data_IF_041325637615
#
_entry.id   IF_041325637615
#
_cell.length_a   1.000
_cell.length_b   1.000
_cell.length_c   1.000
_cell.angle_alpha   90.00
_cell.angle_beta   90.00
_cell.angle_gamma   90.00
#
_symmetry.space_group_name_H-M   'P 1'
#
loop_
_entity.id
_entity.type
_entity.pdbx_description
1 polymer ?
#
# COMPACT_ATOMS: atom_id res chain seq x y z
N UNK A 1 -27.54 10.42 -20.01
CA UNK A 1 -26.52 9.46 -20.20
C UNK A 1 -27.66 8.55 -19.84
N UNK A 2 -27.47 7.21 -20.56
CA UNK A 2 -28.54 6.08 -20.02
C UNK A 2 -28.14 5.38 -19.12
N UNK A 3 -28.90 5.40 -17.61
CA UNK A 3 -28.45 4.50 -16.63
C UNK A 3 -28.31 3.26 -16.75
N UNK A 4 -27.42 1.96 -16.26
CA UNK A 4 -27.29 0.81 -16.22
C UNK A 4 -28.10 0.43 -15.04
N UNK A 5 -29.23 -0.37 -14.96
CA UNK A 5 -29.67 -0.78 -13.37
C UNK A 5 -28.95 -1.55 -13.20
N UNK A 6 -28.65 -1.89 -11.89
CA UNK A 6 -28.20 -3.01 -10.99
C UNK A 6 -29.38 -3.53 -10.11
N UNK A 7 -28.87 -4.84 -9.54
CA UNK A 7 -29.45 -6.26 -9.74
C UNK A 7 -30.81 -5.81 -8.63
N UNK A 8 -31.39 -5.03 -7.70
CA UNK A 8 -32.40 -4.99 -7.40
C UNK A 8 -33.20 -4.27 -8.15
N UNK A 9 -33.11 -4.21 -9.92
CA UNK A 9 -34.20 -3.36 -10.68
C UNK A 9 -34.87 -4.97 -10.88
N UNK A 10 -36.76 -5.11 -10.51
CA UNK A 10 -37.05 -5.97 -10.87
C UNK A 10 -37.03 -6.63 -12.30
N UNK A 11 -36.85 -5.96 -13.39
CA UNK A 11 -36.78 -5.90 -15.23
C UNK A 11 -35.75 -6.61 -14.77
N UNK A 12 -34.49 -7.38 -14.37
CA UNK A 12 -33.23 -8.03 -14.68
C UNK A 12 -33.89 -9.43 -14.53
N UNK A 13 -35.04 -9.54 -13.49
CA UNK A 13 -35.07 -10.96 -13.50
C UNK A 13 -36.52 -11.32 -13.82
N UNK A 14 -36.95 -10.67 -14.51
CA UNK A 14 -38.32 -11.05 -15.98
C UNK A 14 -37.49 -11.66 -16.92
N UNK A 15 -38.07 -12.19 -17.03
CA UNK A 15 -37.81 -13.05 -19.05
C UNK A 15 -38.47 -11.95 -19.84
N UNK A 16 -37.14 -11.55 -20.66
CA UNK A 16 -37.51 -10.34 -22.10
C UNK A 16 -38.41 -10.90 -23.10
N UNK A 17 -39.44 -9.71 -23.32
CA UNK A 17 -40.46 -10.21 -24.31
C UNK A 17 -39.59 -10.27 -25.44
N UNK A 18 -39.67 -10.98 -26.68
CA UNK A 18 -39.41 -11.11 -28.01
C UNK A 18 -39.95 -9.68 -28.78
N UNK A 19 -39.18 -9.38 -29.25
CA UNK A 19 -39.34 -8.30 -30.84
C UNK A 19 -40.23 -9.15 -31.77
N UNK A 20 -41.27 -8.41 -32.06
CA UNK A 20 -42.16 -8.65 -33.47
C UNK A 20 -40.74 -8.38 -34.61
N UNK A 21 -40.81 -9.32 -35.57
CA UNK A 21 -40.40 -8.91 -36.72
C UNK A 21 -40.27 -8.04 -37.50
N UNK A 22 -41.55 -7.31 -37.89
CA UNK A 22 -42.59 -6.37 -38.41
C UNK A 22 -41.83 -5.08 -37.66
N UNK A 23 -40.85 -5.23 -36.45
CA UNK A 23 -40.84 -3.88 -35.73
C UNK A 23 -39.79 -3.75 -35.68
N UNK A 24 -38.55 -4.79 -35.95
CA UNK A 24 -37.28 -4.82 -36.02
C UNK A 24 -36.88 -3.54 -37.35
N UNK A 25 -36.25 -2.48 -37.04
CA UNK A 25 -36.28 -1.10 -37.68
C UNK A 25 -36.85 0.17 -37.62
N UNK A 26 -37.78 -0.30 -36.55
CA UNK A 26 -38.58 0.87 -36.55
C UNK A 26 -37.94 2.04 -35.46
N UNK A 27 -38.43 3.02 -35.11
CA UNK A 27 -37.97 4.18 -34.55
C UNK A 27 -37.84 3.65 -33.23
N UNK A 28 -38.64 2.97 -32.53
CA UNK A 28 -38.59 2.28 -31.21
C UNK A 28 -37.67 1.52 -31.24
N UNK A 29 -37.49 0.58 -31.75
CA UNK A 29 -36.09 -0.63 -31.98
C UNK A 29 -34.82 0.06 -31.52
N UNK A 30 -34.57 1.32 -32.56
CA UNK A 30 -33.38 1.57 -33.35
C UNK A 30 -33.05 2.66 -31.99
N UNK A 31 -33.96 3.41 -31.30
CA UNK A 31 -33.62 4.08 -30.07
C UNK A 31 -33.27 3.36 -29.38
N UNK A 32 -34.13 2.35 -29.13
CA UNK A 32 -33.21 0.97 -27.66
C UNK A 32 -31.98 0.98 -27.75
N UNK A 33 -31.39 0.04 -29.30
CA UNK A 33 -30.35 -0.23 -29.52
C UNK A 33 -29.40 0.92 -28.90
N UNK A 34 -29.54 1.91 -29.97
CA UNK A 34 -28.70 3.61 -29.78
C UNK A 34 -28.29 3.54 -28.29
N UNK A 35 -29.48 3.38 -27.50
CA UNK A 35 -29.48 3.79 -25.80
C UNK A 35 -28.58 2.10 -24.83
N UNK A 36 -28.81 1.29 -25.73
CA UNK A 36 -28.00 -0.05 -25.49
C UNK A 36 -26.12 0.38 -25.52
N UNK A 37 -26.26 0.84 -27.03
CA UNK A 37 -24.45 0.99 -27.46
C UNK A 37 -24.20 2.13 -26.35
N UNK A 38 -24.95 3.50 -26.48
CA UNK A 38 -23.82 4.30 -25.45
C UNK A 38 -24.34 3.94 -24.14
N UNK A 39 -24.62 3.42 -23.26
CA UNK A 39 -24.76 2.62 -21.84
C UNK A 39 -23.20 2.16 -21.75
N UNK A 40 -23.04 1.13 -23.08
CA UNK A 40 -22.26 0.44 -22.80
C UNK A 40 -20.82 1.08 -23.42
N UNK A 41 -20.67 1.82 -24.26
CA UNK A 41 -19.17 2.74 -24.61
C UNK A 41 -19.19 3.53 -23.25
N UNK A 42 -19.94 4.18 -22.44
CA UNK A 42 -19.62 4.85 -21.88
C UNK A 42 -19.05 4.03 -20.38
N UNK A 43 -18.99 2.99 -20.20
CA UNK A 43 -18.39 1.77 -19.07
C UNK A 43 -16.76 1.74 -19.92
N UNK A 44 -15.56 1.67 -19.24
CA UNK A 44 -14.40 1.31 -19.84
C UNK A 44 -14.24 0.25 -20.24
N UNK A 45 -14.85 -0.98 -19.29
CA UNK A 45 -14.69 -2.42 -19.28
C UNK A 45 -15.92 -2.75 -19.90
N UNK A 46 -16.61 -2.01 -20.70
CA UNK A 46 -18.46 -2.27 -21.68
C UNK A 46 -17.94 -3.42 -22.66
N UNK A 47 -18.29 -4.89 -22.22
CA UNK A 47 -18.24 -5.52 -23.22
C UNK A 47 -18.99 -6.14 -24.03
N UNK A 48 -20.62 -6.34 -23.40
CA UNK A 48 -21.73 -6.36 -24.43
C UNK A 48 -22.53 -5.91 -22.83
N UNK A 49 -23.99 -5.96 -23.19
CA UNK A 49 -25.31 -5.23 -22.38
C UNK A 49 -26.28 -6.13 -23.35
N UNK A 50 -27.42 -6.40 -22.21
CA UNK A 50 -28.45 -6.79 -22.84
C UNK A 50 -29.35 -5.97 -22.42
N UNK A 51 -30.98 -5.58 -23.27
CA UNK A 51 -31.97 -4.74 -22.82
C UNK A 51 -32.37 -4.44 -21.68
N UNK A 52 -32.88 -5.23 -21.07
CA UNK A 52 -33.35 -5.67 -19.49
C UNK A 52 -32.17 -4.17 -18.66
N UNK A 53 -31.14 -4.32 -19.08
CA UNK A 53 -30.12 -3.59 -18.07
C UNK A 53 -30.01 -2.14 -18.14
N UNK A 54 -30.62 -1.67 -18.89
CA UNK A 54 -31.33 -0.39 -19.51
C UNK A 54 -32.78 -0.09 -19.44
N UNK A 55 -33.62 -1.04 -18.66
CA UNK A 55 -35.30 -0.89 -18.67
C UNK A 55 -36.15 -1.59 -19.32
N UNK A 56 -35.42 -1.99 -20.60
CA UNK A 56 -36.31 -2.78 -21.74
C UNK A 56 -36.41 -3.83 -21.31
N UNK A 57 -37.87 -4.38 -21.42
CA UNK A 57 -37.76 -5.63 -21.59
C UNK A 57 -38.01 -6.71 -22.82
N UNK A 58 -37.07 -6.32 -23.10
CA UNK A 58 -36.90 -7.24 -24.99
C UNK A 58 -35.78 -8.02 -25.32
N UNK A 59 -35.32 -9.10 -26.22
CA UNK A 59 -34.67 -10.02 -26.29
C UNK A 59 -33.88 -9.08 -26.80
N UNK A 60 -33.46 -8.25 -26.80
CA UNK A 60 -31.90 -7.80 -27.56
C UNK A 60 -30.89 -7.75 -27.07
N UNK A 61 -29.72 -8.03 -27.00
CA UNK A 61 -28.32 -7.42 -26.89
C UNK A 61 -27.11 -7.21 -28.07
N UNK A 62 -26.51 -6.68 -27.31
CA UNK A 62 -25.60 -5.67 -28.36
C UNK A 62 -23.91 -6.42 -27.39
N UNK A 63 -23.04 -6.43 -28.26
CA UNK A 63 -21.77 -6.94 -28.05
C UNK A 63 -20.62 -5.87 -28.41
N UNK A 64 -19.69 -5.56 -28.09
CA UNK A 64 -18.78 -4.10 -28.15
C UNK A 64 -18.26 -4.79 -29.26
N UNK A 65 -18.25 -3.64 -30.72
CA UNK A 65 -17.46 -4.04 -31.61
C UNK A 65 -15.87 -4.30 -31.12
N UNK A 66 -15.10 -3.27 -30.82
CA UNK A 66 -13.79 -3.26 -30.10
C UNK A 66 -13.18 -4.63 -29.66
N UNK A 67 -13.54 -5.31 -29.48
CA UNK A 67 -13.37 -6.62 -29.05
C UNK A 67 -13.21 -7.86 -30.01
N UNK A 68 -14.11 -7.68 -31.02
CA UNK A 68 -14.04 -8.90 -32.25
C UNK A 68 -14.39 -8.32 -33.60
N UNK A 69 -14.42 -7.01 -33.60
CA UNK A 69 -14.78 -6.36 -35.12
C UNK A 69 -14.82 -5.07 -35.05
N UNK A 70 -15.10 -4.27 -36.10
CA UNK A 70 -14.91 -3.42 -36.30
C UNK A 70 -16.41 -2.13 -35.98
N UNK A 71 -16.95 -2.61 -35.97
CA UNK A 71 -19.06 -2.66 -35.59
C UNK A 71 -19.52 -3.06 -34.24
N UNK A 72 -20.05 -2.80 -33.78
CA UNK A 72 -20.99 -3.13 -32.73
C UNK A 72 -21.99 -4.19 -33.32
N UNK A 73 -22.03 -5.63 -32.85
CA UNK A 73 -23.05 -6.64 -33.30
C UNK A 73 -24.09 -6.38 -32.49
N UNK A 74 -25.49 -6.96 -32.82
CA UNK A 74 -26.69 -6.58 -32.39
C UNK A 74 -27.54 -7.91 -32.68
N UNK A 75 -28.10 -8.28 -31.72
CA UNK A 75 -29.01 -9.78 -31.60
C UNK A 75 -29.78 -9.22 -31.25
N UNK A 76 -31.10 -9.54 -32.18
CA UNK A 76 -32.53 -9.32 -31.79
C UNK A 76 -32.91 -10.71 -31.43
N UNK A 77 -33.75 -10.88 -30.86
CA UNK A 77 -34.62 -12.68 -30.53
C UNK A 77 -33.66 -13.86 -30.60
N UNK A 78 -32.45 -13.12 -30.09
CA UNK A 78 -31.45 -14.45 -30.02
C UNK A 78 -31.99 -15.85 -29.20
N UNK A 79 -31.60 -16.80 -29.76
CA UNK A 79 -31.34 -18.18 -29.14
C UNK A 79 -30.55 -19.44 -29.82
N UNK A 80 -30.05 -19.83 -28.48
CA UNK A 80 -28.69 -21.35 -28.58
C UNK A 80 -29.22 -22.18 -29.43
N UNK A 81 -28.76 -22.52 -30.43
CA UNK A 81 -29.42 -23.87 -30.82
C UNK A 81 -28.73 -25.12 -30.60
N UNK A 82 -26.89 -24.79 -30.59
CA UNK A 82 -26.41 -25.62 -30.03
C UNK A 82 -24.72 -25.52 -29.54
N UNK A 83 -24.78 -26.13 -28.44
CA UNK A 83 -23.84 -26.60 -27.78
C UNK A 83 -22.83 -27.20 -27.80
N UNK A 84 -21.61 -27.32 -27.55
CA UNK A 84 -20.26 -28.15 -27.35
C UNK A 84 -20.83 -28.69 -25.24
N UNK A 85 -20.43 -30.21 -25.98
CA UNK A 85 -20.25 -30.71 -24.88
C UNK A 85 -19.13 -30.58 -23.47
N UNK A 86 -17.93 -30.30 -23.97
CA UNK A 86 -16.84 -29.16 -23.59
C UNK A 86 -17.35 -28.35 -22.88
N UNK A 87 -17.12 -27.98 -21.46
CA UNK A 87 -17.37 -26.66 -20.64
C UNK A 87 -16.08 -26.28 -19.41
N UNK A 88 -16.28 -25.29 -19.65
CA UNK A 88 -14.59 -24.48 -19.29
C UNK A 88 -15.40 -23.64 -17.57
N UNK A 89 -14.97 -23.32 -16.61
CA UNK A 89 -15.22 -22.74 -15.95
C UNK A 89 -14.42 -20.70 -16.04
N UNK A 90 -15.12 -20.20 -16.26
CA UNK A 90 -15.03 -18.97 -17.14
C UNK A 90 -15.51 -17.70 -15.97
N UNK A 91 -14.32 -17.08 -15.71
CA UNK A 91 -14.90 -15.84 -14.55
C UNK A 91 -15.08 -14.70 -15.30
N UNK A 92 -17.07 -14.19 -14.83
CA UNK A 92 -17.36 -13.66 -15.05
C UNK A 92 -17.79 -12.52 -14.63
N UNK A 93 -17.89 -11.13 -14.82
CA UNK A 93 -18.34 -10.03 -14.27
C UNK A 93 -19.31 -9.68 -14.71
N UNK A 94 -20.67 -8.66 -14.55
CA UNK A 94 -21.50 -7.76 -14.88
C UNK A 94 -21.53 -6.05 -14.81
N UNK A 95 -22.31 -5.78 -15.82
CA UNK A 95 -22.39 -4.09 -15.94
C UNK A 95 -23.90 -3.65 -15.04
N UNK A 96 -24.34 -4.67 -14.48
CA UNK A 96 -25.16 -4.76 -13.81
C UNK A 96 -25.46 -5.43 -12.49
N UNK A 97 -24.00 -5.75 -11.95
CA UNK A 97 -24.06 -6.24 -10.81
C UNK A 97 -21.95 -5.68 -10.59
N UNK A 98 -22.33 -4.14 -10.79
CA UNK A 98 -20.94 -3.88 -10.33
C UNK A 98 -20.36 -4.28 -9.27
N UNK A 99 -18.56 -4.85 -9.67
CA UNK A 99 -17.87 -5.62 -8.81
C UNK A 99 -17.55 -6.62 -8.38
N UNK A 100 -18.62 -7.58 -8.72
CA UNK A 100 -19.10 -8.96 -8.13
C UNK A 100 -18.57 -9.71 -9.52
N UNK A 101 -17.62 -10.78 -9.52
CA UNK A 101 -16.83 -11.40 -10.06
C UNK A 101 -16.94 -12.53 -9.88
N UNK A 102 -16.98 -14.09 -10.65
CA UNK A 102 -17.39 -15.26 -10.11
C UNK A 102 -17.25 -16.40 -11.17
N UNK A 103 -17.36 -17.28 -10.84
CA UNK A 103 -16.57 -18.92 -11.86
C UNK A 103 -18.26 -19.22 -12.10
N UNK A 104 -18.33 -19.09 -13.42
CA UNK A 104 -19.47 -19.84 -14.12
C UNK A 104 -18.93 -20.91 -15.07
N UNK A 105 -19.81 -22.17 -15.11
CA UNK A 105 -19.12 -23.09 -16.03
C UNK A 105 -20.28 -22.95 -17.38
N UNK A 106 -19.26 -22.51 -18.53
CA UNK A 106 -20.23 -22.19 -20.27
C UNK A 106 -19.15 -23.38 -20.56
N UNK A 107 -20.34 -23.39 -21.68
CA UNK A 107 -19.96 -24.32 -23.09
C UNK A 107 -18.73 -23.79 -23.89
N UNK A 108 -18.03 -24.22 -24.20
CA UNK A 108 -16.64 -23.75 -24.96
C UNK A 108 -17.04 -23.50 -26.56
N UNK A 109 -17.96 -23.81 -27.06
CA UNK A 109 -18.61 -23.95 -28.45
C UNK A 109 -20.12 -23.18 -28.26
N UNK A 110 -20.41 -22.72 -29.14
CA UNK A 110 -22.38 -22.68 -29.24
C UNK A 110 -22.39 -22.33 -30.75
N UNK A 111 -23.43 -22.33 -31.13
CA UNK A 111 -24.33 -21.85 -32.49
C UNK A 111 -25.54 -20.84 -31.91
N UNK A 112 -25.94 -19.48 -32.53
CA UNK A 112 -26.75 -19.04 -32.19
C UNK A 112 -27.54 -18.30 -33.02
N UNK A 113 -28.54 -18.64 -33.10
CA UNK A 113 -29.50 -17.95 -34.23
C UNK A 113 -30.17 -16.86 -33.87
N UNK A 114 -30.22 -15.14 -34.69
CA UNK A 114 -30.88 -14.14 -34.26
C UNK A 114 -31.15 -13.36 -35.32
N UNK A 115 -32.22 -12.51 -35.24
CA UNK A 115 -32.16 -11.21 -36.48
C UNK A 115 -31.13 -9.95 -36.30
N UNK A 116 -31.02 -9.53 -37.12
CA UNK A 116 -30.00 -8.07 -37.04
C UNK A 116 -30.85 -7.08 -36.90
N UNK A 117 -30.22 -5.78 -37.11
CA UNK A 117 -30.66 -4.58 -37.10
C UNK A 117 -31.80 -3.92 -38.34
N UNK A 118 -31.35 -5.12 -39.70
CA UNK A 118 -32.10 -5.01 -40.98
C UNK A 118 -33.33 -6.14 -41.09
N UNK A 119 -33.93 -6.63 -39.63
CA UNK A 119 -34.48 -7.71 -40.01
C UNK A 119 -34.19 -9.11 -40.53
N UNK A 120 -32.89 -9.15 -40.54
CA UNK A 120 -32.54 -10.38 -41.61
C UNK A 120 -31.90 -11.41 -40.57
N UNK A 121 -32.60 -12.61 -40.61
CA UNK A 121 -32.43 -13.71 -39.98
C UNK A 121 -30.79 -14.63 -40.43
N UNK A 122 -30.26 -14.73 -38.90
CA UNK A 122 -28.57 -15.10 -39.58
C UNK A 122 -28.52 -16.40 -38.34
N UNK A 123 -27.08 -17.26 -38.56
CA UNK A 123 -26.80 -18.08 -37.54
C UNK A 123 -25.30 -17.78 -37.73
N UNK A 124 -24.66 -17.63 -36.19
CA UNK A 124 -23.61 -17.48 -35.98
C UNK A 124 -22.82 -18.67 -35.18
N UNK A 125 -21.70 -19.39 -35.13
CA UNK A 125 -20.64 -20.22 -34.37
C UNK A 125 -19.89 -19.45 -34.04
N UNK A 126 -20.08 -19.18 -32.27
CA UNK A 126 -18.79 -18.67 -31.00
C UNK A 126 -18.31 -19.57 -30.45
N UNK A 127 -16.80 -19.24 -30.41
CA UNK A 127 -16.37 -20.02 -29.37
C UNK A 127 -14.94 -19.18 -28.17
N UNK A 128 -14.65 -19.76 -27.32
CA UNK A 128 -14.15 -18.83 -26.16
C UNK A 128 -14.91 -17.91 -25.76
N UNK A 129 -14.25 -16.90 -25.63
CA UNK A 129 -14.67 -15.56 -25.11
C UNK A 129 -16.40 -14.58 -25.26
N UNK A 130 -16.33 -14.90 -27.13
CA UNK A 130 -17.44 -14.82 -27.91
C UNK A 130 -18.57 -15.47 -27.20
N UNK A 131 -18.08 -17.14 -26.96
CA UNK A 131 -19.55 -17.86 -26.25
C UNK A 131 -19.66 -17.57 -24.94
N UNK A 132 -18.93 -17.34 -24.10
CA UNK A 132 -19.31 -17.08 -23.21
C UNK A 132 -20.22 -16.12 -22.56
N UNK A 133 -19.98 -14.69 -23.58
CA UNK A 133 -20.64 -13.47 -24.36
C UNK A 133 -22.05 -13.75 -24.32
N UNK A 134 -22.27 -14.66 -25.14
CA UNK A 134 -23.68 -14.71 -25.61
C UNK A 134 -24.56 -15.62 -24.57
N UNK A 135 -24.02 -16.41 -24.60
CA UNK A 135 -24.53 -17.35 -23.18
C UNK A 135 -24.90 -16.45 -21.79
N UNK A 136 -23.91 -15.22 -21.42
CA UNK A 136 -24.29 -14.52 -20.38
C UNK A 136 -25.42 -13.69 -20.73
N UNK A 137 -25.34 -12.85 -21.74
CA UNK A 137 -26.12 -12.05 -22.56
C UNK A 137 -27.66 -12.85 -22.54
N UNK A 138 -27.60 -13.94 -23.18
CA UNK A 138 -28.97 -14.46 -23.08
C UNK A 138 -29.74 -14.70 -21.94
N UNK A 139 -28.86 -14.96 -20.58
CA UNK A 139 -29.50 -15.49 -19.10
C UNK A 139 -29.72 -14.12 -18.65
N UNK A 140 -29.52 -12.95 -19.16
CA UNK A 140 -30.23 -11.64 -18.81
C UNK A 140 -31.56 -11.30 -19.65
N UNK A 141 -31.59 -12.24 -20.62
CA UNK A 141 -32.54 -12.17 -21.31
C UNK A 141 -33.88 -12.57 -21.15
N UNK A 142 -33.48 -14.25 -19.76
CA UNK A 142 -34.03 -14.83 -19.31
C UNK A 142 -34.55 -14.61 -17.97
N UNK A 143 -33.94 -13.11 -17.24
CA UNK A 143 -34.07 -13.26 -15.89
C UNK A 143 -33.19 -13.78 -14.86
N UNK A 144 -31.84 -14.17 -15.76
CA UNK A 144 -31.02 -15.28 -14.99
C UNK A 144 -29.83 -14.43 -14.84
N UNK A 145 -29.07 -13.76 -13.62
CA UNK A 145 -28.24 -12.97 -13.29
C UNK A 145 -27.25 -14.16 -13.29
N UNK A 146 -25.52 -13.33 -13.39
CA UNK A 146 -24.38 -14.93 -13.57
C UNK A 146 -24.07 -15.11 -11.86
N UNK A 147 -24.96 -14.43 -11.11
CA UNK A 147 -24.73 -14.98 -9.85
C UNK A 147 -25.66 -16.02 -9.40
N UNK A 148 -26.62 -16.19 -9.74
CA UNK A 148 -26.91 -17.71 -9.46
C UNK A 148 -26.54 -19.08 -9.98
N UNK A 149 -25.74 -18.81 -11.30
CA UNK A 149 -24.66 -19.88 -11.25
C UNK A 149 -23.34 -19.83 -11.00
N UNK A 150 -22.73 -18.82 -10.39
CA UNK A 150 -21.50 -18.34 -10.32
C UNK A 150 -20.71 -19.13 -9.11
N UNK A 151 -20.18 -19.85 -8.98
CA UNK A 151 -19.10 -20.00 -7.21
C UNK A 151 -18.25 -19.41 -7.35
N UNK A 152 -17.63 -19.41 -6.01
CA UNK A 152 -16.38 -18.35 -5.66
C UNK A 152 -16.59 -16.69 -5.80
N UNK A 153 -17.82 -16.56 -5.96
CA UNK A 153 -18.16 -15.05 -5.78
C UNK A 153 -17.50 -14.31 -4.83
N UNK A 154 -16.66 -12.81 -5.59
CA UNK A 154 -16.05 -12.07 -5.26
C UNK A 154 -16.37 -11.05 -4.86
N UNK A 155 -16.14 -9.81 -4.29
CA UNK A 155 -15.79 -8.37 -4.39
C UNK A 155 -15.03 -7.71 -4.78
N UNK A 156 -14.40 -7.04 -6.25
CA UNK A 156 -13.47 -6.38 -6.57
C UNK A 156 -13.90 -4.61 -6.80
N UNK A 157 -14.54 -3.97 -6.01
CA UNK A 157 -14.60 -2.80 -6.34
C UNK A 157 -13.58 -2.06 -7.31
N UNK A 158 -14.06 -0.42 -8.15
CA UNK A 158 -12.88 -0.36 -9.10
C UNK A 158 -12.10 0.14 -8.10
N UNK A 159 -10.37 0.14 -8.51
CA UNK A 159 -9.40 0.56 -7.56
C UNK A 159 -9.23 1.96 -7.77
N UNK A 160 -10.27 2.81 -6.86
CA UNK A 160 -9.89 4.08 -6.46
C UNK A 160 -8.77 4.17 -5.57
N UNK A 161 -7.36 4.26 -6.02
CA UNK A 161 -6.32 4.53 -5.00
C UNK A 161 -6.92 5.42 -3.82
N UNK A 162 -6.88 5.01 -2.75
CA UNK A 162 -7.27 6.13 -1.83
C UNK A 162 -6.33 7.03 -1.90
N UNK A 163 -7.29 8.74 -1.97
CA UNK A 163 -6.95 9.61 -1.57
C UNK A 163 -6.42 9.90 0.08
N UNK A 164 -5.62 9.86 0.21
CA UNK A 164 -4.39 10.03 1.38
C UNK A 164 -3.43 11.41 1.44
N UNK A 165 -3.28 11.74 2.62
CA UNK A 165 -2.75 12.97 2.89
C UNK A 165 -1.18 12.06 3.79
N UNK A 166 0.06 12.78 3.34
CA UNK A 166 1.12 12.21 3.82
C UNK A 166 1.53 13.64 4.80
N UNK A 167 1.65 13.12 5.88
CA UNK A 167 2.86 13.34 6.70
C UNK A 167 4.06 13.20 7.09
N UNK A 168 5.14 13.79 7.24
CA UNK A 168 6.74 12.87 7.22
C UNK A 168 7.47 14.27 6.75
N UNK A 169 8.20 14.66 7.84
CA UNK A 169 9.28 15.38 7.80
C UNK A 169 11.11 15.08 7.82
N UNK A 170 11.13 13.53 7.39
CA UNK A 170 12.50 12.66 7.82
C UNK A 170 12.99 11.87 6.88
N UNK A 171 14.36 11.26 6.57
CA UNK A 171 14.54 10.62 5.59
C UNK A 171 13.89 9.41 5.73
N UNK A 172 13.14 9.01 7.29
CA UNK A 172 12.48 7.46 7.14
C UNK A 172 11.21 7.72 6.25
N UNK A 173 10.57 8.64 6.63
CA UNK A 173 9.06 9.27 5.71
C UNK A 173 9.54 9.43 4.25
N UNK A 174 10.48 9.76 3.83
CA UNK A 174 10.88 9.71 2.72
C UNK A 174 10.90 8.34 2.19
N UNK A 175 11.77 7.55 2.38
CA UNK A 175 11.32 5.87 2.03
C UNK A 175 10.12 5.58 2.42
N UNK A 176 9.42 5.93 2.87
CA UNK A 176 7.79 5.31 3.03
C UNK A 176 7.11 5.66 1.44
N UNK A 177 7.20 7.31 1.59
CA UNK A 177 6.78 7.61 0.24
C UNK A 177 7.52 7.45 -0.97
N UNK A 178 8.40 7.25 -0.83
CA UNK A 178 9.27 6.55 -2.35
C UNK A 178 8.60 4.96 -2.97
N UNK A 179 8.17 4.64 -1.56
CA UNK A 179 7.74 2.98 -2.01
C UNK A 179 6.05 2.85 -2.18
N UNK A 180 5.47 4.03 -1.55
CA UNK A 180 4.04 4.10 -2.15
C UNK A 180 3.75 4.56 -3.28
N UNK A 181 4.51 5.43 -3.99
CA UNK A 181 4.74 6.12 -5.12
C UNK A 181 4.88 4.92 -5.86
N UNK A 182 6.03 4.47 -5.83
CA UNK A 182 6.26 2.92 -6.78
C UNK A 182 5.38 1.93 -7.10
N UNK A 183 4.74 1.97 -5.73
CA UNK A 183 3.25 1.18 -6.08
C UNK A 183 1.79 1.64 -6.88
N UNK A 184 1.77 2.87 -7.19
CA UNK A 184 1.01 3.69 -7.92
C UNK A 184 0.23 4.71 -6.96
N UNK A 185 0.68 4.60 -5.49
CA UNK A 185 0.09 5.25 -4.59
C UNK A 185 0.58 6.99 -4.37
N UNK A 186 -0.05 7.77 -4.94
CA UNK A 186 0.43 9.28 -4.32
C UNK A 186 -0.64 10.21 -3.80
N UNK A 187 0.24 10.87 -2.68
CA UNK A 187 -0.87 11.57 -1.88
C UNK A 187 -1.25 12.59 -2.59
N UNK A 188 -2.58 12.73 -2.21
CA UNK A 188 -3.29 14.58 -2.88
C UNK A 188 -2.62 15.59 -2.23
N UNK A 189 -1.74 15.75 -0.74
CA UNK A 189 -0.95 16.85 -0.27
C UNK A 189 0.14 16.01 0.90
N UNK A 190 1.20 16.05 0.38
CA UNK A 190 2.63 16.04 1.11
C UNK A 190 3.28 17.17 1.91
N UNK A 191 2.97 16.84 3.31
CA UNK A 191 3.28 17.78 4.17
C UNK A 191 4.37 17.51 5.39
N UNK A 192 5.42 18.39 4.85
CA UNK A 192 6.84 18.05 5.26
C UNK A 192 7.47 18.83 6.59
N UNK A 193 6.74 20.19 7.22
CA UNK A 193 6.65 20.57 7.79
C UNK A 193 6.00 20.67 9.30
N UNK A 194 5.87 20.34 10.65
CA UNK A 194 5.37 20.39 11.51
C UNK A 194 4.98 22.17 11.93
N UNK A 195 5.45 23.04 11.83
CA UNK A 195 5.50 24.49 11.98
C UNK A 195 4.20 25.33 11.75
N UNK A 196 3.55 24.81 10.63
CA UNK A 196 2.06 25.37 10.31
C UNK A 196 1.01 24.34 9.72
N UNK A 197 0.16 24.06 9.67
CA UNK A 197 -0.61 22.91 9.45
C UNK A 197 -1.37 23.75 7.66
N UNK A 198 -1.29 23.34 7.03
CA UNK A 198 -2.47 23.88 5.83
C UNK A 198 -3.90 23.42 5.67
N UNK A 199 -4.54 23.86 4.93
CA UNK A 199 -5.71 23.54 4.96
C UNK A 199 -5.79 22.20 4.61
N UNK A 200 -6.19 21.26 5.28
CA UNK A 200 -6.24 19.77 4.90
C UNK A 200 -7.45 19.48 4.00
N UNK A 201 -7.13 18.95 2.89
CA UNK A 201 -8.03 18.17 1.77
C UNK A 201 -9.41 17.22 2.30
N UNK A 202 -10.19 16.70 1.80
CA UNK A 202 -10.95 15.61 1.95
C UNK A 202 -10.16 14.67 1.52
N UNK A 203 -9.87 13.49 2.34
CA UNK A 203 -8.83 12.25 2.54
C UNK A 203 -9.64 11.26 2.68
N UNK A 204 -9.40 10.09 2.53
CA UNK A 204 -10.54 8.73 3.28
C UNK A 204 -9.47 8.28 3.98
N UNK A 205 -7.71 8.49 3.97
CA UNK A 205 -6.86 8.43 5.43
C UNK A 205 -5.98 9.29 5.26
N UNK A 206 -5.16 9.87 6.50
CA UNK A 206 -4.28 10.13 6.96
C UNK A 206 -2.86 8.86 7.54
N UNK A 207 -1.31 9.51 6.52
CA UNK A 207 -0.79 8.67 6.77
C UNK A 207 0.36 9.42 7.49
N UNK A 208 1.04 9.01 8.30
CA UNK A 208 1.77 9.81 9.21
C UNK A 208 3.49 8.41 9.68
N UNK A 209 4.50 9.29 9.25
CA UNK A 209 5.60 9.02 9.31
C UNK A 209 6.29 9.90 9.98
N UNK A 210 7.09 9.75 11.23
CA UNK A 210 8.08 10.56 11.99
C UNK A 210 7.81 12.21 12.09
N UNK A 211 6.82 12.64 12.08
CA UNK A 211 6.30 13.55 11.41
C UNK A 211 6.75 14.98 12.41
N UNK A 212 7.63 14.36 13.88
CA UNK A 212 8.23 15.67 14.56
C UNK A 212 6.73 16.11 15.61
N UNK A 213 5.78 16.18 15.40
CA UNK A 213 4.53 16.93 16.45
C UNK A 213 3.75 15.76 16.78
N UNK A 214 3.55 16.07 17.70
CA UNK A 214 1.91 15.35 18.22
C UNK A 214 0.62 16.02 17.38
N UNK A 215 -0.40 15.52 16.89
CA UNK A 215 -1.57 15.66 15.97
C UNK A 215 -2.42 15.59 16.86
N UNK A 216 -3.01 16.89 16.94
CA UNK A 216 -4.63 17.06 17.87
C UNK A 216 -5.60 15.67 16.95
N UNK A 217 -6.49 15.49 18.44
CA UNK A 217 -6.98 14.33 18.04
C UNK A 217 -8.17 14.49 16.61
N UNK A 218 -8.89 15.97 16.90
CA UNK A 218 -9.10 16.67 15.42
C UNK A 218 -8.79 16.36 14.48
N UNK A 219 -7.82 16.40 14.42
CA UNK A 219 -6.93 16.27 12.77
C UNK A 219 -6.70 14.79 12.30
N UNK A 220 -6.29 14.06 13.76
CA UNK A 220 -6.04 12.19 13.73
C UNK A 220 -7.37 11.95 13.21
N UNK A 221 -9.03 12.36 13.41
CA UNK A 221 -9.73 11.77 13.15
C UNK A 221 -10.82 12.20 12.08
N UNK A 222 -10.14 12.94 11.37
CA UNK A 222 -10.62 13.76 10.36
C UNK A 222 -10.80 13.11 9.03
N UNK A 223 -10.27 12.37 8.95
CA UNK A 223 -10.69 11.46 7.57
C UNK A 223 -11.23 10.41 7.39
N UNK A 224 -12.12 9.74 6.82
CA UNK A 224 -13.01 8.76 6.57
C UNK A 224 -12.73 7.21 7.57
N UNK A 225 -11.46 7.20 7.06
CA UNK A 225 -10.53 5.73 7.80
C UNK A 225 -9.54 6.03 8.87
N UNK A 226 -10.18 7.30 9.55
CA UNK A 226 -9.35 7.39 10.18
C UNK A 226 -7.67 7.96 9.93
N UNK A 227 -6.54 7.76 10.95
CA UNK A 227 -5.05 8.00 10.68
C UNK A 227 -4.02 6.83 11.44
N UNK A 228 -3.40 6.34 10.20
CA UNK A 228 -2.43 5.80 10.26
C UNK A 228 -0.99 5.96 10.79
N UNK A 229 -0.20 5.40 11.53
CA UNK A 229 1.34 5.82 11.71
C UNK A 229 2.18 4.75 11.42
N UNK A 230 3.31 4.50 10.46
CA UNK A 230 3.95 3.61 10.53
C UNK A 230 5.09 3.71 11.45
N UNK A 231 5.28 3.10 11.84
CA UNK A 231 6.24 3.14 12.97
C UNK A 231 7.54 2.26 12.93
N UNK A 232 8.63 2.53 13.41
CA UNK A 232 9.68 1.75 13.25
C UNK A 232 10.24 1.00 14.36
N UNK A 233 9.32 0.11 14.61
CA UNK A 233 9.47 -1.08 15.93
C UNK A 233 8.40 -1.97 15.44
N UNK A 234 8.61 -3.30 16.48
CA UNK A 234 7.45 -4.36 16.44
C UNK A 234 6.92 -3.64 17.84
N UNK A 235 5.63 -2.93 17.65
CA UNK A 235 4.86 -2.79 18.94
C UNK A 235 4.67 -4.00 19.46
N UNK A 236 4.61 -3.79 21.01
CA UNK A 236 4.13 -2.54 21.73
C UNK A 236 5.45 -2.04 22.53
N UNK A 237 6.73 -2.83 22.03
CA UNK A 237 7.85 -2.69 21.97
C UNK A 237 8.43 -1.45 21.81
N UNK A 238 9.43 -0.67 21.93
CA UNK A 238 9.98 0.71 21.97
C UNK A 238 8.88 1.65 21.13
N UNK A 239 7.50 1.99 22.25
CA UNK A 239 6.70 3.05 21.90
C UNK A 239 7.64 4.44 21.73
N UNK A 240 7.56 5.18 21.18
CA UNK A 240 8.20 7.14 21.25
C UNK A 240 9.30 7.13 20.04
N UNK A 241 10.14 8.36 20.55
CA UNK A 241 10.89 9.10 19.47
C UNK A 241 12.12 8.46 19.14
N UNK A 242 12.55 7.43 19.23
CA UNK A 242 13.48 6.84 19.25
C UNK A 242 13.94 5.47 18.97
N UNK A 243 13.09 4.75 18.71
CA UNK A 243 12.89 3.65 18.18
C UNK A 243 14.23 2.96 17.33
N UNK A 244 14.65 3.48 16.32
CA UNK A 244 15.53 2.72 15.59
C UNK A 244 17.07 2.66 16.19
N UNK A 245 17.16 3.75 16.87
CA UNK A 245 18.67 4.16 17.97
C UNK A 245 18.63 2.54 19.06
N UNK A 246 17.52 2.31 19.59
CA UNK A 246 17.14 1.67 20.64
C UNK A 246 17.15 0.39 19.98
N UNK A 247 16.71 -0.13 18.19
CA UNK A 247 16.81 -1.22 18.01
C UNK A 247 18.57 -1.37 17.55
N UNK A 248 19.36 -0.40 17.43
CA UNK A 248 20.64 -0.62 17.07
C UNK A 248 21.28 -0.92 18.73
N UNK A 249 20.61 -0.65 19.59
CA UNK A 249 21.54 -0.79 20.86
C UNK A 249 20.86 -2.19 21.06
N UNK A 250 20.42 -2.52 20.16
CA UNK A 250 20.01 -4.24 20.89
C UNK A 250 19.17 -4.79 21.78
N UNK A 251 17.85 -3.55 21.87
CA UNK A 251 16.78 -3.64 22.60
C UNK A 251 15.31 -4.45 22.10
N UNK A 252 15.91 -4.42 20.98
CA UNK A 252 14.45 -5.84 20.24
C UNK A 252 14.78 -5.35 18.96
N UNK A 253 14.46 -6.88 17.98
CA UNK A 253 14.76 -6.77 16.65
C UNK A 253 14.53 -5.53 15.80
N UNK A 254 15.38 -5.79 14.57
CA UNK A 254 14.65 -4.72 13.24
C UNK A 254 13.43 -4.69 12.94
N UNK A 255 12.10 -4.13 13.35
CA UNK A 255 11.19 -4.19 12.58
C UNK A 255 10.06 -3.18 12.58
N UNK A 256 9.10 -2.95 11.30
CA UNK A 256 8.16 -1.82 10.90
C UNK A 256 6.69 -2.60 11.81
N UNK A 257 6.03 -1.95 12.37
CA UNK A 257 4.39 -1.80 12.22
C UNK A 257 3.95 -0.76 11.39
N UNK A 258 2.51 -0.89 10.98
CA UNK A 258 1.53 -0.14 11.07
C UNK A 258 0.80 -0.32 12.12
N UNK A 259 0.21 0.82 12.56
CA UNK A 259 -0.99 0.94 13.34
C UNK A 259 -1.91 2.12 12.99
N UNK A 260 -3.04 2.08 13.69
CA UNK A 260 -4.09 3.06 13.52
C UNK A 260 -3.69 3.70 15.04
N UNK A 261 -4.12 5.37 14.88
CA UNK A 261 -3.23 6.49 15.54
C UNK A 261 -4.66 6.67 16.42
N UNK A 262 -4.40 7.07 17.44
CA UNK A 262 -5.25 7.49 18.76
C UNK A 262 -3.73 8.60 19.40
N UNK A 263 -4.89 9.44 20.45
CA UNK A 263 -4.33 10.38 20.91
C UNK A 263 -3.29 10.13 21.68
N UNK A 264 -2.99 8.55 22.05
CA UNK A 264 -1.55 8.17 23.03
C UNK A 264 -0.74 8.05 22.23
N UNK A 265 0.45 8.15 22.44
CA UNK A 265 1.63 7.70 22.02
C UNK A 265 2.35 6.42 21.31
N UNK A 266 1.97 6.07 20.43
CA UNK A 266 2.12 4.81 19.41
C UNK A 266 1.50 3.74 20.54
N UNK A 267 0.09 3.92 21.17
CA UNK A 267 -0.68 2.80 21.67
C UNK A 267 -1.91 2.25 20.75
N UNK A 268 -1.82 3.01 19.84
CA UNK A 268 -3.17 2.64 19.05
C UNK A 268 -3.01 1.19 18.63
N UNK A 269 -4.35 0.21 18.07
CA UNK A 269 -4.12 -0.58 17.57
C UNK A 269 -2.90 -1.20 15.87
N UNK A 270 -2.37 -2.22 16.51
CA UNK A 270 -1.66 -2.58 15.20
C UNK A 270 -2.65 -3.35 14.36
N UNK A 271 -2.30 -3.11 13.18
CA UNK A 271 -2.48 -3.72 11.85
C UNK A 271 -2.36 -4.27 11.07
N UNK A 272 -1.21 -4.93 10.87
CA UNK A 272 0.03 -5.68 10.60
C UNK A 272 1.87 -4.80 10.98
N UNK A 273 2.38 -5.87 11.22
CA UNK A 273 3.84 -5.98 11.80
C UNK A 273 4.56 -7.02 10.87
N UNK A 274 6.04 -6.59 10.48
CA UNK A 274 7.09 -7.01 10.07
C UNK A 274 8.23 -7.13 10.08
N UNK A 275 8.96 -8.07 10.37
CA UNK A 275 10.64 -8.50 11.07
C UNK A 275 11.20 -7.72 9.36
N UNK A 276 12.40 -7.19 9.53
CA UNK A 276 13.28 -6.36 8.70
C UNK A 276 14.64 -7.17 9.46
N UNK A 277 14.95 -8.42 8.12
CA UNK A 277 16.10 -8.68 8.43
C UNK A 277 17.36 -7.78 7.99
N UNK A 278 18.35 -7.50 8.71
CA UNK A 278 19.49 -6.81 8.16
C UNK A 278 20.86 -7.80 8.45
N UNK A 279 21.64 -7.42 6.93
CA UNK A 279 22.71 -8.26 7.14
C UNK A 279 23.87 -6.93 6.35
N UNK A 280 25.37 -7.18 6.94
CA UNK A 280 25.53 -7.51 8.25
C UNK A 280 24.28 -6.74 9.57
N UNK A 281 24.68 -7.08 10.58
CA UNK A 281 24.45 -7.03 12.09
C UNK A 281 24.77 -6.46 13.21
N UNK A 282 25.24 -5.45 13.87
CA UNK A 282 24.29 -4.57 13.73
C UNK A 282 25.13 -3.56 12.72
N UNK A 283 24.51 -2.48 12.12
CA UNK A 283 24.74 -1.89 11.08
C UNK A 283 24.36 -0.01 11.53
N UNK A 284 25.05 0.88 10.73
CA UNK A 284 24.93 2.51 10.70
C UNK A 284 23.46 2.79 11.10
N UNK A 285 23.38 3.68 12.00
CA UNK A 285 21.67 4.11 11.86
C UNK A 285 20.86 4.64 10.32
N UNK A 286 21.57 5.46 9.43
CA UNK A 286 21.31 5.57 8.18
C UNK A 286 20.79 4.44 7.08
N UNK A 287 21.74 3.03 7.20
CA UNK A 287 21.58 1.88 7.04
C UNK A 287 19.78 0.77 7.68
N UNK A 288 19.94 1.02 8.73
CA UNK A 288 18.77 1.21 9.35
C UNK A 288 17.33 1.12 8.91
N UNK A 289 17.35 2.93 8.86
CA UNK A 289 16.40 3.69 8.70
C UNK A 289 15.81 3.54 7.28
N UNK A 290 16.87 3.36 6.72
CA UNK A 290 16.87 3.31 5.63
C UNK A 290 15.69 1.73 4.62
N UNK A 291 16.68 0.53 5.38
CA UNK A 291 15.86 -0.60 5.68
C UNK A 291 14.92 -0.85 5.97
N UNK A 292 14.68 -0.20 7.66
CA UNK A 292 13.07 0.03 8.14
C UNK A 292 11.86 0.85 6.90
N UNK A 293 12.34 1.87 6.68
CA UNK A 293 11.54 2.81 5.78
C UNK A 293 11.60 2.14 4.58
N UNK A 294 11.98 1.72 4.11
CA UNK A 294 11.74 0.82 2.60
C UNK A 294 10.83 -0.20 3.32
N UNK A 295 10.55 -1.10 4.25
CA UNK A 295 9.95 -2.07 4.54
C UNK A 295 8.45 -1.45 4.92
N UNK A 296 8.73 -0.34 6.09
CA UNK A 296 6.94 0.32 6.25
C UNK A 296 6.55 1.04 4.85
N UNK A 297 7.09 1.27 4.18
CA UNK A 297 6.29 2.09 2.57
C UNK A 297 5.58 0.76 1.78
N UNK A 298 6.52 -0.50 1.94
CA UNK A 298 6.04 -1.69 0.87
C UNK A 298 4.90 -2.24 1.70
N UNK A 299 4.92 -2.55 3.23
CA UNK A 299 4.06 -2.93 4.12
C UNK A 299 2.58 -2.28 3.72
N UNK A 300 2.67 -0.97 4.07
CA UNK A 300 1.79 0.56 4.04
C UNK A 300 1.15 0.12 2.89
N UNK A 301 1.21 0.06 1.64
CA UNK A 301 0.93 -0.16 0.17
C UNK A 301 0.43 -1.49 0.29
N UNK A 302 0.64 -2.77 0.74
CA UNK A 302 0.15 -3.68 0.46
C UNK A 302 -1.50 -3.50 1.56
N UNK A 303 -1.32 -2.75 2.64
CA UNK A 303 -2.67 -3.05 3.68
C UNK A 303 -3.17 -1.76 3.36
N UNK A 304 -2.78 -0.72 2.37
CA UNK A 304 -3.66 0.49 2.51
C UNK A 304 -5.11 0.44 1.40
N UNK A 305 -5.36 -0.56 0.72
CA UNK A 305 -6.15 -1.00 -0.11
C UNK A 305 -7.51 -1.97 1.11
N UNK A 306 -7.07 -2.69 1.66
CA UNK A 306 -7.62 -3.09 2.51
C UNK A 306 -8.14 -2.52 3.72
N UNK A 307 -7.26 -1.78 4.03
CA UNK A 307 -7.76 -0.82 5.39
C UNK A 307 -9.33 0.30 4.88
N UNK A 308 -9.07 0.97 4.11
CA UNK A 308 -10.03 1.60 3.17
C UNK A 308 -11.26 0.50 2.77
N UNK A 309 -11.02 -0.68 2.37
CA UNK A 309 -12.35 -1.65 2.11
C UNK A 309 -12.89 -2.08 3.27
N UNK A 310 -12.32 -1.55 4.95
CA UNK A 310 -12.68 -2.57 5.56
C UNK A 310 -12.54 -3.67 5.89
N UNK A 311 -10.97 -4.57 5.76
CA UNK A 311 -10.91 -5.87 5.07
C UNK A 311 -9.80 -6.23 6.61
N UNK A 312 -9.76 -5.18 7.53
CA UNK A 312 -8.35 -5.39 8.34
C UNK A 312 -9.07 -5.72 9.65
N UNK A 313 -8.90 -6.71 10.46
CA UNK A 313 -9.03 -7.35 11.64
C UNK A 313 -7.95 -6.53 12.57
N UNK A 314 -8.50 -5.58 13.23
CA UNK A 314 -7.96 -4.67 14.31
C UNK A 314 -7.99 -5.02 15.48
N UNK A 315 -6.32 -5.34 16.25
CA UNK A 315 -5.88 -5.88 17.05
C UNK A 315 -5.02 -5.03 17.88
N UNK A 316 -5.41 -4.66 19.09
CA UNK A 316 -4.80 -3.78 20.31
C UNK A 316 -3.76 -4.68 21.27
N UNK A 317 -2.88 -3.49 21.27
CA UNK A 317 -1.72 -3.88 21.25
C UNK A 317 -1.31 -4.50 22.91
N UNK A 318 -0.79 -5.44 23.16
CA UNK A 318 -0.84 -6.07 24.72
C UNK A 318 -0.19 -4.85 25.28
N UNK A 319 -0.19 -4.24 26.28
CA UNK A 319 -0.09 -3.45 27.07
C UNK A 319 0.96 -3.68 27.78
N UNK A 320 1.08 -5.15 28.65
CA UNK A 320 1.99 -5.24 29.76
C UNK A 320 3.45 -5.96 29.07
N UNK A 321 3.60 -5.73 27.98
CA UNK A 321 4.43 -6.02 27.29
C UNK A 321 5.09 -4.77 26.15
N UNK A 322 4.28 -3.44 26.22
CA UNK A 322 5.15 -2.10 26.36
C UNK A 322 6.59 -1.79 26.72
N UNK A 323 7.26 -1.23 25.91
CA UNK A 323 8.63 -1.14 26.56
C UNK A 323 8.31 0.53 25.75
N UNK A 324 9.34 1.92 26.09
CA UNK A 324 8.95 2.73 25.86
C UNK A 324 10.62 3.58 25.59
N UNK A 325 11.16 4.26 24.90
CA UNK A 325 12.33 5.17 24.38
C UNK A 325 11.93 6.87 24.60
N UNK A 326 13.11 7.10 24.46
CA UNK A 326 12.94 8.71 25.33
C UNK A 326 13.62 9.16 24.16
N UNK A 327 13.43 10.94 24.18
CA UNK A 327 14.07 11.46 23.20
C UNK A 327 15.57 11.20 23.38
N UNK A 328 16.46 10.93 22.50
CA UNK A 328 18.13 10.91 22.99
C UNK A 328 18.38 12.36 22.58
N UNK A 329 19.51 12.67 24.02
CA UNK A 329 20.21 14.14 23.75
C UNK A 329 21.84 13.98 23.62
N UNK A 330 22.02 14.92 23.72
CA UNK A 330 23.90 14.75 23.45
C UNK A 330 24.56 14.36 24.41
N UNK A 331 24.43 14.50 25.43
CA UNK A 331 24.77 12.81 26.33
C UNK A 331 24.92 12.03 25.97
N UNK A 332 24.07 11.15 25.83
CA UNK A 332 23.72 9.81 25.28
C UNK A 332 24.60 9.49 24.36
N UNK A 333 25.73 10.20 23.39
CA UNK A 333 26.44 9.75 22.65
C UNK A 333 27.89 9.58 22.94
N UNK A 334 27.85 10.07 24.98
CA UNK A 334 29.56 9.88 25.92
C UNK A 334 29.43 8.85 25.65
N UNK A 335 30.61 7.98 25.37
CA UNK A 335 31.15 6.58 25.18
C UNK A 335 31.81 6.46 26.41
N UNK A 336 31.45 5.23 27.19
CA UNK A 336 32.65 5.12 28.00
C UNK A 336 33.33 3.78 27.96
N UNK A 337 34.78 3.80 27.48
CA UNK A 337 35.57 3.03 27.16
C UNK A 337 35.73 1.55 27.99
N UNK A 338 35.56 1.72 29.67
CA UNK A 338 35.05 0.34 30.58
C UNK A 338 33.91 0.14 30.26
N UNK A 339 32.87 0.08 29.52
CA UNK A 339 31.85 -0.66 28.78
C UNK A 339 32.24 -2.04 28.01
N UNK A 340 31.37 -3.03 27.94
CA UNK A 340 32.02 -3.67 26.82
C UNK A 340 31.84 -3.62 25.68
N UNK A 341 32.73 -4.55 24.87
CA UNK A 341 33.33 -3.27 23.39
C UNK A 341 32.12 -3.34 22.75
N UNK A 342 30.86 -4.23 22.56
CA UNK A 342 29.78 -4.56 21.94
C UNK A 342 28.79 -3.51 21.91
N UNK A 343 28.53 -2.84 23.30
CA UNK A 343 27.95 -1.69 24.05
C UNK A 343 28.64 -0.35 23.27
N UNK A 344 30.22 -0.03 23.31
CA UNK A 344 30.11 1.02 22.93
C UNK A 344 30.20 0.71 21.07
N UNK A 345 30.43 0.00 20.23
CA UNK A 345 30.51 -0.17 18.93
C UNK A 345 28.93 0.01 18.17
N UNK A 346 27.69 -0.51 19.56
CA UNK A 346 26.48 0.06 19.43
C UNK A 346 25.91 1.35 19.23
N UNK A 347 26.67 1.37 20.16
CA UNK A 347 26.42 3.21 20.61
C UNK A 347 26.84 4.19 19.20
N UNK A 348 28.38 3.98 19.02
CA UNK A 348 28.81 4.01 17.59
C UNK A 348 27.85 4.26 16.06
N UNK A 349 27.52 2.93 15.98
CA UNK A 349 26.35 2.93 14.92
C UNK A 349 24.83 3.56 14.99
N UNK A 350 24.51 3.08 16.27
CA UNK A 350 23.52 4.07 16.48
C UNK A 350 23.19 5.29 16.59
N UNK A 351 24.69 6.05 16.91
CA UNK A 351 24.30 7.69 17.51
C UNK A 351 25.36 8.04 16.18
N UNK A 352 25.59 7.44 14.78
CA UNK A 352 26.63 7.90 13.59
C UNK A 352 26.11 9.38 12.88
N UNK A 353 24.35 9.33 13.44
CA UNK A 353 24.08 10.90 12.29
C UNK A 353 24.05 12.14 13.78
N UNK A 354 23.17 11.41 14.80
CA UNK A 354 22.99 12.34 15.70
C UNK A 354 22.93 11.91 16.94
N UNK A 355 23.62 11.88 18.66
CA UNK A 355 24.68 13.11 18.44
C UNK A 355 25.83 12.70 18.39
N UNK A 356 25.71 12.08 17.50
CA UNK A 356 28.08 11.42 17.35
C UNK A 356 28.30 11.05 18.47
N UNK A 357 28.76 9.54 18.64
CA UNK A 357 28.99 9.26 19.68
C UNK A 357 30.55 9.51 20.01
N UNK A 358 30.97 9.94 20.70
CA UNK A 358 32.13 10.76 21.07
C UNK A 358 32.90 10.19 22.44
N UNK A 359 33.94 10.32 22.58
CA UNK A 359 35.15 10.31 23.80
C UNK A 359 35.57 11.84 24.37
N UNK A 360 35.88 11.75 25.68
CA UNK A 360 36.57 12.83 25.89
C UNK A 360 37.95 12.51 26.23
N UNK A 361 38.75 13.07 24.98
CA UNK A 361 40.52 12.51 25.15
C UNK A 361 40.97 13.97 26.01
N UNK A 362 42.11 13.14 26.55
CA UNK A 362 42.74 14.15 27.46
C UNK A 362 44.36 13.58 27.05
N UNK A 363 45.05 14.83 26.50
CA UNK A 363 46.50 14.29 26.25
C UNK A 363 47.17 14.68 27.35
N UNK A 364 48.02 13.29 27.75
CA UNK A 364 49.11 13.25 28.89
C UNK A 364 50.02 14.25 28.47
N UNK A 365 51.16 14.36 29.86
CA UNK A 365 52.19 15.26 29.34
C UNK A 365 53.13 14.97 29.09
N UNK A 366 53.89 15.11 27.90
CA UNK A 366 54.58 14.57 26.94
C UNK A 366 55.71 13.55 27.84
N UNK A 367 55.63 14.15 29.15
CA UNK A 367 57.53 12.98 30.11
C UNK A 367 56.87 11.47 30.08
N UNK A 368 55.53 11.28 30.59
CA UNK A 368 55.40 10.41 30.59
C UNK A 368 54.71 9.05 29.39
N UNK A 369 55.38 8.25 28.48
CA UNK A 369 55.27 7.21 27.96
C UNK A 369 54.24 6.28 28.39
N UNK A 370 52.98 6.25 28.23
CA UNK A 370 51.79 4.95 28.66
C UNK A 370 50.67 6.06 28.75
N UNK A 371 49.18 5.02 28.14
CA UNK A 371 48.06 5.91 28.40
C UNK A 371 47.56 5.75 29.48
N UNK A 372 46.25 6.93 29.83
CA UNK A 372 45.61 6.08 30.35
C UNK A 372 44.31 7.29 29.73
N UNK A 373 42.73 6.71 29.91
CA UNK A 373 41.98 7.63 29.64
C UNK A 373 41.00 7.46 31.46
N UNK A 374 40.94 9.00 31.78
CA UNK A 374 39.94 9.04 32.67
C UNK A 374 40.97 9.46 34.07
N UNK A 375 42.42 10.04 33.80
CA UNK A 375 42.90 10.42 35.29
C UNK A 375 43.20 11.77 35.15
N UNK A 376 42.87 12.52 36.11
CA UNK A 376 42.95 14.05 36.29
C UNK A 376 44.52 14.63 36.74
N UNK A 377 44.71 15.01 35.14
CA UNK A 377 45.96 15.85 35.07
C UNK A 377 45.80 17.07 34.15
N UNK A 378 46.14 18.16 34.52
CA UNK A 378 45.20 19.11 34.08
C UNK A 378 46.05 19.88 32.82
N UNK A 379 45.87 18.37 31.68
CA UNK A 379 45.88 18.86 30.03
C UNK A 379 43.98 19.51 29.19
N UNK A 380 44.28 19.79 28.56
CA UNK A 380 43.04 20.64 27.71
C UNK A 380 42.44 19.33 27.26
N UNK A 381 40.70 19.23 28.06
CA UNK A 381 40.46 17.98 27.23
C UNK A 381 39.66 18.14 26.21
N UNK A 382 39.46 17.63 24.93
CA UNK A 382 39.03 17.85 23.30
C UNK A 382 38.31 16.49 23.13
N UNK A 383 36.68 16.80 22.49
CA UNK A 383 35.76 16.15 22.11
C UNK A 383 36.38 15.58 20.84
N UNK A 384 36.24 14.09 21.03
CA UNK A 384 36.69 13.60 19.99
C UNK A 384 35.44 12.26 19.42
N UNK A 385 34.64 12.76 17.95
CA UNK A 385 33.58 12.02 17.62
C UNK A 385 34.15 10.89 17.21
N UNK A 386 33.34 9.45 17.23
CA UNK A 386 33.59 8.15 16.90
C UNK A 386 32.51 7.82 15.82
N UNK A 387 33.20 8.16 14.28
CA UNK A 387 32.49 7.85 13.03
C UNK A 387 33.07 6.69 13.18
N UNK A 388 33.32 5.59 13.00
CA UNK A 388 33.52 4.07 12.72
C UNK A 388 34.02 3.34 13.41
N UNK A 389 34.20 2.28 14.39
CA UNK A 389 34.58 0.98 15.33
C UNK A 389 34.41 0.06 14.77
N UNK A 390 35.66 -1.24 14.67
CA UNK A 390 35.26 -2.63 15.15
C UNK A 390 35.79 -3.17 16.80
N UNK A 391 35.60 -4.21 16.56
CA UNK A 391 35.80 -5.01 17.71
C UNK A 391 36.96 -6.29 17.32
N UNK A 392 38.57 -5.97 17.76
CA UNK A 392 39.87 -6.59 17.34
C UNK A 392 39.62 -7.85 18.90
N UNK A 393 39.87 -8.45 19.09
CA UNK A 393 40.40 -9.73 20.48
C UNK A 393 39.38 -9.06 21.60
N UNK A 394 38.35 -9.20 21.12
CA UNK A 394 37.55 -8.98 22.19
C UNK A 394 37.54 -7.00 22.67
N UNK A 395 38.07 -6.47 21.71
CA UNK A 395 38.53 -4.80 22.49
C UNK A 395 37.72 -4.09 21.30
N UNK A 396 37.26 -3.16 21.85
CA UNK A 396 36.41 -2.04 20.87
C UNK A 396 37.87 -1.04 20.31
N UNK A 397 37.81 -0.92 19.04
CA UNK A 397 38.81 0.00 18.78
C UNK A 397 38.49 1.12 17.27
N UNK A 398 38.38 2.43 17.79
CA UNK A 398 37.77 3.03 16.89
C UNK A 398 38.91 3.14 15.40
N UNK A 399 38.05 3.52 14.15
CA UNK A 399 39.11 3.10 12.99
C UNK A 399 39.03 4.56 12.32
N UNK A 400 37.87 5.72 12.37
CA UNK A 400 37.66 7.09 12.00
C UNK A 400 37.02 8.11 13.11
N UNK A 401 37.83 9.19 12.86
CA UNK A 401 37.45 9.94 14.01
C UNK A 401 37.13 11.43 13.80
N UNK A 402 36.89 12.60 15.02
CA UNK A 402 36.92 13.92 14.30
C UNK A 402 36.53 14.34 15.48
N UNK A 403 38.20 15.21 15.65
CA UNK A 403 38.43 15.98 16.88
C UNK A 403 37.90 17.12 16.38
N UNK A 404 37.24 18.14 17.61
CA UNK A 404 37.05 18.91 17.97
C UNK A 404 37.73 20.46 17.00
N UNK A 405 36.84 20.69 15.53
CA UNK A 405 37.68 21.60 15.21
C UNK A 405 38.61 20.87 14.20
N UNK A 406 38.81 19.77 13.79
CA UNK A 406 39.35 19.53 12.72
C UNK A 406 38.71 18.46 11.93
N UNK A 407 39.05 18.25 10.57
CA UNK A 407 39.07 17.07 9.72
C UNK A 407 39.04 15.78 10.11
N UNK A 408 38.04 15.01 9.37
CA UNK A 408 37.49 13.48 9.53
C UNK A 408 39.07 12.83 9.14
N UNK A 409 39.41 11.85 10.70
CA UNK A 409 40.64 11.21 10.92
C UNK A 409 41.14 10.01 10.56
N UNK A 410 42.18 9.10 10.36
CA UNK A 410 42.47 7.54 10.73
C UNK A 410 42.31 7.86 12.25
N UNK A 411 41.72 6.90 13.04
CA UNK A 411 42.41 6.64 14.45
C UNK A 411 43.92 6.94 14.74
N UNK A 412 44.82 6.03 14.20
CA UNK A 412 46.42 5.90 14.40
C UNK A 412 46.47 7.25 13.98
N UNK A 413 46.33 7.95 12.82
CA UNK A 413 46.93 9.20 12.75
C UNK A 413 46.85 10.17 13.81
N UNK A 414 45.56 10.02 14.40
CA UNK A 414 45.01 10.88 15.66
C UNK A 414 45.82 10.74 17.05
N UNK A 415 46.39 9.46 17.00
CA UNK A 415 47.03 9.21 17.93
C UNK A 415 48.11 9.53 18.06
N UNK A 416 49.22 8.87 17.15
CA UNK A 416 50.30 9.50 16.79
C UNK A 416 50.42 11.28 16.16
N UNK A 417 49.38 11.92 16.09
CA UNK A 417 49.83 13.38 16.35
C UNK A 417 49.19 14.08 17.67
N UNK A 418 48.95 13.24 18.17
CA UNK A 418 48.19 13.86 20.12
C UNK A 418 48.96 12.69 20.72
N UNK A 419 50.39 11.89 20.61
CA UNK A 419 51.49 11.20 21.44
C UNK A 419 51.83 12.11 22.48
#
# INVERSE_FOLDING_TARGET
MTEILQKDAPVLRKKAKAVSVKDIGSKKIRSVVERMRAAMHAEEDGVAIAAPQIGESLRIFVVNGKIFSSEDLVFINPEIIKFSKKKRGMEEGCLSLRWLYGQVRRSEKITIKAYNEKGRLFQRGASGLLAQIFQHEIDHLDGILFTDKAKNVRDLPPNQLPKFVFFGSSTFSKYILEELEKAGFSPILNITTAKKLPALPDADVFIIASFGKILPKEIIDLPKHGSLNVHPSLLPKLRGPSPIQNIILGLSEPGVSIMKMNEKMDEGPVLTQEKVPISPWPDHYNIVEEKLGRAGGKLLAEILPKWINGKINIKEQNVGAATYTKLIKKEDGLLNLDDPAEMNLRKVLAYSTWPGAYINFKRKNPARHGFAVGESGGGKEVRVIIKDAEIEGGRFVPIRVIPAGKREMNWQDFLRGNS
#
